data_IF_004354526567
#
_entry.id   IF_004354526567
#
_cell.length_a   1.000
_cell.length_b   1.000
_cell.length_c   1.000
_cell.angle_alpha   90.00
_cell.angle_beta   90.00
_cell.angle_gamma   90.00
#
_symmetry.space_group_name_H-M   'P 1'
#
loop_
_entity.id
_entity.type
_entity.pdbx_description
1 polymer ?
#
# COMPACT_ATOMS: atom_id res chain seq x y z
N UNK A 1 61.16 15.29 3.79
CA UNK A 1 61.86 15.38 1.86
C UNK A 1 60.71 15.62 1.15
N UNK A 2 60.98 16.62 0.54
CA UNK A 2 59.80 17.42 -0.79
C UNK A 2 60.14 16.42 -2.08
N UNK A 3 59.16 16.04 -2.53
CA UNK A 3 59.13 15.86 -4.11
C UNK A 3 58.13 16.97 -4.87
N UNK A 4 59.03 17.72 -5.86
CA UNK A 4 59.17 18.56 -6.47
C UNK A 4 57.69 18.34 -7.61
N UNK A 5 57.14 19.49 -7.98
CA UNK A 5 56.60 19.95 -9.00
C UNK A 5 56.64 20.16 -10.56
N UNK A 6 55.51 19.41 -11.14
CA UNK A 6 55.37 19.60 -12.55
C UNK A 6 54.02 19.89 -12.69
N UNK A 7 53.68 21.79 -13.06
CA UNK A 7 52.71 22.42 -13.03
C UNK A 7 52.55 22.49 -14.25
N UNK A 8 51.59 21.83 -15.34
CA UNK A 8 51.17 22.40 -17.33
C UNK A 8 51.43 23.63 -17.45
N UNK A 9 51.45 24.13 -17.67
CA UNK A 9 50.84 25.49 -17.71
C UNK A 9 49.84 25.74 -19.26
N UNK A 10 48.95 26.08 -19.52
CA UNK A 10 48.15 26.30 -19.68
C UNK A 10 47.53 28.32 -20.04
N UNK A 11 47.87 28.43 -20.87
CA UNK A 11 47.79 29.67 -21.48
C UNK A 11 46.47 29.78 -21.80
N UNK A 12 46.32 30.72 -21.16
CA UNK A 12 44.85 31.46 -21.47
C UNK A 12 44.81 32.90 -21.34
N UNK A 13 44.51 34.15 -22.61
CA UNK A 13 44.32 34.89 -22.57
C UNK A 13 43.66 35.66 -22.14
N UNK A 14 43.92 36.71 -21.21
CA UNK A 14 43.03 37.74 -19.98
C UNK A 14 41.99 38.96 -21.54
N UNK A 15 41.03 39.15 -20.54
CA UNK A 15 40.37 40.36 -21.26
C UNK A 15 38.89 40.02 -22.48
N UNK A 16 37.86 40.48 -21.61
CA UNK A 16 37.40 41.07 -21.48
C UNK A 16 35.65 41.47 -21.04
N UNK A 17 35.33 42.04 -20.48
CA UNK A 17 33.93 42.08 -19.90
C UNK A 17 33.21 41.90 -19.05
N UNK A 18 33.16 42.01 -17.99
CA UNK A 18 31.83 42.48 -17.25
C UNK A 18 30.44 41.36 -17.36
N UNK A 19 29.51 41.12 -16.72
CA UNK A 19 28.64 40.78 -16.35
C UNK A 19 28.54 40.00 -15.15
N UNK A 20 28.08 39.78 -14.01
CA UNK A 20 27.39 39.20 -13.18
C UNK A 20 26.48 38.99 -13.14
N UNK A 21 26.27 37.76 -13.20
CA UNK A 21 25.03 37.29 -12.95
C UNK A 21 24.73 35.40 -12.67
N UNK A 22 24.66 35.59 -11.13
CA UNK A 22 24.75 34.77 -10.77
C UNK A 22 23.17 33.98 -11.15
N UNK A 23 23.17 32.62 -12.29
CA UNK A 23 22.05 31.39 -11.87
C UNK A 23 22.79 30.77 -11.54
N UNK A 24 22.68 30.57 -10.46
CA UNK A 24 22.37 28.79 -9.42
C UNK A 24 20.91 28.60 -10.05
N UNK A 25 21.41 27.60 -10.85
CA UNK A 25 19.70 26.52 -11.68
C UNK A 25 19.75 25.43 -10.05
N UNK A 26 19.00 26.35 -9.53
CA UNK A 26 18.28 25.10 -8.18
C UNK A 26 17.60 23.78 -9.02
N UNK A 27 18.04 22.89 -9.05
CA UNK A 27 17.39 21.41 -9.32
C UNK A 27 16.81 21.34 -8.09
N UNK A 28 15.56 21.64 -7.92
CA UNK A 28 14.62 21.39 -6.97
C UNK A 28 14.12 19.55 -7.16
N UNK A 29 14.76 18.94 -6.15
CA UNK A 29 13.80 17.83 -5.84
C UNK A 29 12.17 17.19 -6.19
N UNK A 30 12.02 16.61 -7.13
CA UNK A 30 10.03 16.58 -7.18
C UNK A 30 10.24 15.26 -6.28
N UNK A 31 9.98 15.95 -4.63
CA UNK A 31 9.60 15.07 -3.82
C UNK A 31 8.30 14.48 -4.46
N UNK A 32 7.89 13.08 -4.24
CA UNK A 32 6.76 12.66 -4.63
C UNK A 32 5.65 12.46 -3.75
N UNK A 33 5.23 13.33 -2.86
CA UNK A 33 4.04 12.79 -2.04
C UNK A 33 3.29 12.07 -2.30
N UNK A 34 3.83 11.28 -1.22
CA UNK A 34 2.75 9.87 -0.42
C UNK A 34 1.75 10.34 -0.06
N UNK A 35 0.53 9.86 -0.46
CA UNK A 35 -0.86 10.37 -0.36
C UNK A 35 -0.89 9.98 1.13
N UNK A 36 -0.68 10.56 2.15
CA UNK A 36 -0.73 10.40 3.86
C UNK A 36 -2.31 9.44 3.78
N UNK A 37 -2.20 9.01 4.69
CA UNK A 37 -3.42 7.91 4.62
C UNK A 37 -4.92 8.77 5.31
N UNK A 38 -5.94 8.60 5.27
CA UNK A 38 -6.92 9.67 5.94
C UNK A 38 -6.93 9.33 7.08
N UNK A 39 -6.58 10.14 8.35
CA UNK A 39 -6.15 9.48 9.51
C UNK A 39 -8.07 10.88 10.42
N UNK A 40 -7.92 11.34 9.46
CA UNK A 40 -9.42 11.97 9.87
C UNK A 40 -10.66 11.05 10.16
N UNK A 41 -10.89 11.45 11.44
CA UNK A 41 -12.57 10.74 11.79
C UNK A 41 -13.83 11.00 10.76
N UNK A 42 -13.56 11.98 9.92
CA UNK A 42 -14.59 12.26 8.99
C UNK A 42 -14.38 11.43 7.58
N UNK A 43 -12.56 11.34 7.57
CA UNK A 43 -12.41 10.42 6.44
C UNK A 43 -12.18 8.97 6.94
N UNK A 44 -11.95 8.30 7.76
CA UNK A 44 -12.25 7.05 8.44
C UNK A 44 -13.73 6.45 8.14
N UNK A 45 -15.02 7.01 8.41
CA UNK A 45 -16.44 6.81 7.99
C UNK A 45 -16.71 6.08 6.89
N UNK A 46 -15.75 6.79 5.83
CA UNK A 46 -15.66 6.15 4.53
C UNK A 46 -15.33 4.65 4.16
N UNK A 47 -14.37 4.04 5.62
CA UNK A 47 -13.65 3.15 5.17
C UNK A 47 -14.44 1.72 4.92
N UNK A 48 -15.32 1.01 5.84
CA UNK A 48 -16.23 0.11 5.32
C UNK A 48 -16.99 0.34 3.80
N UNK A 49 -17.07 1.84 3.60
CA UNK A 49 -17.54 1.43 1.89
C UNK A 49 -16.57 1.19 0.85
N UNK A 50 -14.98 1.64 1.09
CA UNK A 50 -14.08 1.01 0.53
C UNK A 50 -13.65 0.47 0.59
N UNK A 51 -13.25 -0.12 2.32
CA UNK A 51 -13.35 -1.83 2.22
C UNK A 51 -14.30 -2.82 1.89
N UNK A 52 -15.37 -2.61 1.49
CA UNK A 52 -16.47 -3.42 0.58
C UNK A 52 -15.86 -3.12 -0.60
N UNK A 53 -15.95 -2.04 -1.27
CA UNK A 53 -15.55 -2.14 -2.63
C UNK A 53 -14.33 -3.19 -2.84
N UNK A 54 -13.38 -2.95 -2.22
CA UNK A 54 -12.23 -3.95 -2.49
C UNK A 54 -12.23 -5.25 -2.68
N UNK A 55 -13.30 -5.78 -1.70
CA UNK A 55 -13.81 -6.95 -1.57
C UNK A 55 -15.00 -7.67 -2.65
N UNK A 56 -15.53 -6.54 -2.70
CA UNK A 56 -16.51 -7.17 -4.12
C UNK A 56 -15.97 -6.92 -5.29
N UNK A 57 -14.35 -6.38 -5.63
CA UNK A 57 -13.51 -6.74 -6.41
C UNK A 57 -12.64 -8.26 -6.64
N UNK A 58 -12.08 -8.24 -5.60
CA UNK A 58 -11.32 -9.47 -5.35
C UNK A 58 -12.22 -11.01 -4.82
N UNK A 59 -13.21 -10.88 -4.67
CA UNK A 59 -13.69 -12.45 -4.19
C UNK A 59 -13.98 -13.09 -5.01
N UNK A 60 -14.70 -12.34 -6.21
CA UNK A 60 -14.78 -13.14 -7.52
C UNK A 60 -13.80 -13.81 -8.20
N UNK A 61 -12.80 -12.70 -8.45
CA UNK A 61 -11.34 -13.02 -8.78
C UNK A 61 -10.65 -14.15 -8.26
N UNK A 62 -10.94 -14.09 -6.57
CA UNK A 62 -10.32 -15.00 -5.79
C UNK A 62 -11.29 -17.00 -6.15
N UNK A 63 -12.25 -16.66 -6.26
CA UNK A 63 -13.33 -17.60 -6.66
C UNK A 63 -13.20 -18.42 -8.16
N UNK A 64 -12.61 -17.54 -8.91
CA UNK A 64 -12.28 -17.90 -10.21
C UNK A 64 -10.86 -18.72 -10.08
N UNK A 65 -9.83 -18.19 -9.08
CA UNK A 65 -8.59 -18.25 -8.98
C UNK A 65 -8.21 -19.90 -7.93
N UNK A 66 -9.20 -20.14 -7.02
CA UNK A 66 -9.64 -21.48 -6.27
C UNK A 66 -9.92 -22.36 -7.51
N UNK A 67 -11.06 -22.42 -8.22
CA UNK A 67 -11.60 -23.14 -8.93
C UNK A 67 -10.43 -23.46 -10.54
N UNK A 68 -9.93 -22.85 -10.67
CA UNK A 68 -8.71 -23.03 -11.64
C UNK A 68 -7.31 -23.59 -10.88
N UNK A 69 -7.53 -23.40 -9.68
CA UNK A 69 -6.33 -23.71 -9.15
C UNK A 69 -4.94 -22.52 -9.19
N UNK A 70 -5.35 -21.46 -9.74
CA UNK A 70 -4.01 -20.42 -9.99
C UNK A 70 -3.64 -20.01 -8.77
N UNK A 71 -2.12 -20.27 -8.19
CA UNK A 71 -1.37 -19.64 -7.36
C UNK A 71 -1.18 -18.58 -7.43
N UNK A 72 -0.69 -17.91 -8.47
CA UNK A 72 -0.03 -16.40 -8.71
C UNK A 72 -1.09 -15.56 -8.63
N UNK A 73 -2.34 -15.81 -9.03
CA UNK A 73 -3.46 -14.65 -8.04
C UNK A 73 -3.46 -14.40 -6.99
N UNK A 74 -2.83 -15.68 -5.83
CA UNK A 74 -2.65 -15.66 -4.77
C UNK A 74 -1.29 -14.50 -4.55
N UNK A 75 -0.68 -14.14 -4.90
CA UNK A 75 0.73 -13.76 -4.38
C UNK A 75 0.27 -12.18 -5.04
N UNK A 76 -0.41 -11.89 -6.08
CA UNK A 76 -0.58 -10.73 -6.85
C UNK A 76 -2.02 -9.93 -5.81
N UNK A 77 -2.51 -10.78 -5.21
CA UNK A 77 -4.00 -10.42 -4.52
C UNK A 77 -3.08 -9.62 -3.03
N UNK A 78 -1.29 -10.42 -2.64
CA UNK A 78 -1.37 -9.84 -1.77
C UNK A 78 -0.85 -8.63 -1.49
N UNK A 79 -0.07 -8.68 -2.87
CA UNK A 79 0.22 -6.90 -3.42
C UNK A 79 -1.26 -5.75 -3.15
N UNK A 80 -1.91 -6.26 -3.37
CA UNK A 80 -3.20 -5.16 -3.70
C UNK A 80 -4.08 -5.04 -2.31
N UNK A 81 -3.95 -6.03 -1.40
CA UNK A 81 -4.45 -6.07 -0.22
C UNK A 81 -3.31 -5.16 1.02
N UNK A 82 -1.78 -5.70 0.56
CA UNK A 82 -1.30 -4.84 1.21
C UNK A 82 -1.20 -2.94 0.99
N UNK A 83 -1.18 -2.75 -0.28
CA UNK A 83 -1.52 -1.60 -0.92
C UNK A 83 -2.59 -0.76 0.07
N UNK A 84 -3.64 -1.23 -0.30
CA UNK A 84 -4.83 -1.32 0.28
C UNK A 84 -4.83 -0.91 1.73
N UNK A 85 -4.17 -1.84 2.69
CA UNK A 85 -3.76 -2.10 3.97
C UNK A 85 -3.19 -0.47 4.64
N UNK A 86 -2.18 -0.40 4.01
CA UNK A 86 -0.62 0.77 4.01
C UNK A 86 -2.06 2.13 3.71
N UNK A 87 -2.84 2.10 2.34
CA UNK A 87 -3.46 3.28 1.95
C UNK A 87 -4.62 3.89 3.36
N UNK A 88 -4.91 2.88 4.27
CA UNK A 88 -5.89 3.02 4.91
C UNK A 88 -5.39 3.25 6.07
N UNK A 89 -3.90 2.63 6.63
CA UNK A 89 -3.20 2.54 8.21
C UNK A 89 -3.51 1.82 8.76
N UNK A 90 -4.58 0.60 8.63
CA UNK A 90 -5.12 -0.09 10.03
C UNK A 90 -4.15 -1.74 9.70
N UNK A 91 -3.03 -1.74 9.07
CA UNK A 91 -2.18 -3.09 9.15
C UNK A 91 -1.04 -2.77 10.32
N UNK A 92 -0.64 -1.22 10.49
CA UNK A 92 0.14 -0.78 11.35
C UNK A 92 -0.21 -0.11 12.32
N UNK A 93 -1.54 -0.41 12.61
CA UNK A 93 -1.82 0.44 13.84
C UNK A 93 -1.94 1.85 13.74
N UNK A 94 -1.49 2.69 12.54
CA UNK A 94 -1.14 3.88 12.07
C UNK A 94 -2.59 4.82 12.63
N UNK A 95 -3.58 3.84 12.13
CA UNK A 95 -5.28 4.67 12.38
C UNK A 95 -5.93 4.27 13.15
N UNK A 96 -5.89 4.52 14.36
CA UNK A 96 -6.87 4.28 15.64
C UNK A 96 -8.42 4.31 15.33
N UNK A 97 -8.40 4.99 14.19
CA UNK A 97 -9.94 5.13 14.25
C UNK A 97 -10.52 4.49 13.36
N UNK A 98 -9.78 3.69 12.80
CA UNK A 98 -10.40 2.21 12.23
C UNK A 98 -10.40 1.23 13.15
N UNK A 99 -10.71 0.96 14.30
CA UNK A 99 -10.81 0.20 15.43
C UNK A 99 -12.15 -0.22 15.77
N UNK A 100 -13.41 0.73 15.18
CA UNK A 100 -14.46 0.54 15.34
C UNK A 100 -15.38 -0.25 14.07
N UNK A 101 -14.51 -0.28 13.07
CA UNK A 101 -14.44 -1.34 12.02
C UNK A 101 -14.07 -2.18 11.78
N UNK A 102 -13.30 -3.08 13.09
CA UNK A 102 -12.78 -4.43 13.34
C UNK A 102 -13.40 -5.38 12.09
N UNK A 103 -14.26 -5.49 11.96
CA UNK A 103 -15.15 -6.35 11.12
C UNK A 103 -14.59 -6.23 9.52
N UNK A 104 -14.48 -4.88 9.23
CA UNK A 104 -13.94 -4.74 8.31
C UNK A 104 -12.58 -4.74 7.26
N UNK A 105 -11.91 -4.66 8.55
CA UNK A 105 -10.47 -4.85 8.26
C UNK A 105 -9.83 -6.09 8.83
N UNK A 106 -10.85 -6.74 9.35
CA UNK A 106 -10.51 -8.05 9.80
C UNK A 106 -11.08 -8.94 8.42
N UNK A 107 -12.10 -8.43 7.41
CA UNK A 107 -12.67 -9.02 6.39
C UNK A 107 -11.39 -9.10 5.05
N UNK A 108 -10.97 -7.87 5.04
CA UNK A 108 -9.87 -7.90 4.04
C UNK A 108 -8.48 -7.94 4.32
N UNK A 109 -8.02 -8.80 5.65
CA UNK A 109 -7.11 -9.03 5.72
C UNK A 109 -7.36 -10.49 5.84
N UNK A 110 -8.64 -11.54 6.05
CA UNK A 110 -9.21 -12.91 5.93
C UNK A 110 -9.02 -13.54 4.66
N UNK A 111 -9.67 -12.35 3.39
CA UNK A 111 -10.36 -12.98 1.83
C UNK A 111 -9.15 -13.34 1.82
N UNK A 112 -7.66 -13.51 1.71
CA UNK A 112 -6.51 -14.02 1.20
C UNK A 112 -6.72 -15.09 1.59
N UNK A 113 -6.43 -15.55 3.09
CA UNK A 113 -6.16 -16.56 3.58
C UNK A 113 -7.19 -17.54 3.61
N UNK A 114 -8.48 -17.31 3.68
CA UNK A 114 -9.64 -18.04 3.31
C UNK A 114 -9.75 -18.48 2.04
N UNK A 115 -9.43 -17.88 1.04
CA UNK A 115 -9.27 -18.48 -0.69
C UNK A 115 -7.88 -19.40 -0.43
N UNK A 116 -6.85 -19.12 0.37
CA UNK A 116 -5.72 -20.14 0.10
C UNK A 116 -6.24 -21.68 1.02
N UNK A 117 -7.00 -21.30 1.75
CA UNK A 117 -7.32 -22.05 2.83
C UNK A 117 -8.48 -23.61 2.15
N UNK A 118 -9.20 -22.86 0.79
CA UNK A 118 -10.15 -23.43 -0.04
C UNK A 118 -9.01 -24.44 -0.77
N UNK A 119 -8.11 -23.66 -1.27
CA UNK A 119 -6.76 -24.19 -2.38
C UNK A 119 -6.11 -25.30 -1.59
N UNK A 120 -5.97 -25.40 -0.75
CA UNK A 120 -4.81 -26.06 0.21
C UNK A 120 -5.42 -26.05 1.86
N UNK A 121 -6.31 -27.11 2.44
CA UNK A 121 -7.22 -27.13 3.41
C UNK A 121 -6.32 -27.84 4.51
N UNK A 122 -5.23 -28.06 4.58
CA UNK A 122 -4.65 -28.77 5.29
C UNK A 122 -2.94 -28.21 5.67
N UNK A 123 -2.84 -26.65 5.82
CA UNK A 123 -2.34 -25.81 5.70
C UNK A 123 -2.35 -25.24 7.38
N UNK A 124 -1.26 -24.80 8.40
CA UNK A 124 -1.23 -25.02 9.18
C UNK A 124 -2.03 -23.46 9.52
N UNK A 125 -1.95 -22.81 8.96
CA UNK A 125 -2.95 -21.31 8.76
C UNK A 125 -4.42 -21.92 8.82
N UNK A 126 -4.98 -22.79 8.42
CA UNK A 126 -6.15 -23.20 8.01
C UNK A 126 -7.16 -23.49 9.11
N UNK A 127 -7.25 -22.43 10.38
CA UNK A 127 -8.45 -23.15 11.43
C UNK A 127 -10.01 -23.16 11.31
N UNK A 128 -10.56 -24.06 11.61
CA UNK A 128 -11.49 -24.14 11.49
C UNK A 128 -13.18 -23.34 11.35
N UNK A 129 -12.42 -22.34 11.66
CA UNK A 129 -13.68 -21.50 12.34
C UNK A 129 -13.02 -20.28 11.32
N UNK A 130 -12.05 -19.98 10.69
CA UNK A 130 -11.49 -18.73 9.80
C UNK A 130 -12.90 -18.52 8.79
N UNK A 131 -13.70 -19.61 8.21
CA UNK A 131 -14.27 -19.32 6.69
C UNK A 131 -15.79 -18.52 7.36
N UNK A 132 -16.16 -19.35 8.48
CA UNK A 132 -17.37 -18.94 9.17
C UNK A 132 -16.91 -16.96 9.78
N UNK A 133 -16.13 -16.96 10.46
CA UNK A 133 -15.38 -15.41 11.08
C UNK A 133 -15.52 -14.55 10.28
N UNK A 134 -15.02 -14.77 8.68
CA UNK A 134 -14.90 -13.99 7.74
C UNK A 134 -15.68 -13.92 7.23
N UNK A 135 -17.16 -14.35 6.65
CA UNK A 135 -18.25 -14.62 6.09
C UNK A 135 -19.50 -13.63 6.82
N UNK A 136 -19.40 -14.11 8.55
CA UNK A 136 -19.77 -12.84 9.62
C UNK A 136 -19.16 -11.44 9.35
N UNK A 137 -17.72 -11.06 9.35
CA UNK A 137 -17.50 -10.19 9.39
C UNK A 137 -17.52 -9.51 8.18
N UNK A 138 -17.65 -10.19 6.75
CA UNK A 138 -18.22 -9.59 5.33
C UNK A 138 -19.14 -9.04 5.67
N UNK A 139 -20.45 -10.09 6.34
CA UNK A 139 -21.84 -9.61 6.28
C UNK A 139 -22.19 -8.14 7.14
N UNK A 140 -20.92 -8.48 8.33
CA UNK A 140 -20.97 -6.88 9.27
C UNK A 140 -20.65 -5.62 8.68
N UNK A 141 -19.13 -5.74 7.50
CA UNK A 141 -18.84 -4.77 6.58
C UNK A 141 -19.96 -4.29 5.73
N UNK A 142 -20.39 -5.25 4.66
CA UNK A 142 -21.21 -4.68 4.08
C UNK A 142 -22.52 -4.06 4.96
N UNK A 143 -23.51 -4.32 5.46
CA UNK A 143 -24.16 -3.56 6.75
C UNK A 143 -23.77 -1.99 7.28
N UNK A 144 -22.29 -1.99 7.42
CA UNK A 144 -21.88 -0.65 7.79
C UNK A 144 -21.67 0.20 6.75
N UNK A 145 -21.08 -0.22 5.28
CA UNK A 145 -20.55 0.17 4.07
C UNK A 145 -22.53 0.64 3.57
N UNK A 146 -23.21 0.45 3.93
CA UNK A 146 -25.02 0.71 3.58
C UNK A 146 -25.24 1.94 4.45
N UNK A 147 -24.59 2.02 5.21
CA UNK A 147 -24.91 3.44 6.28
C UNK A 147 -25.86 2.73 7.19
N UNK A 148 -25.28 1.92 7.85
CA UNK A 148 -26.51 1.35 9.18
C UNK A 148 -27.06 1.57 9.85
#
# INVERSE_FOLDING_TARGET
>A
MRIKSSTVRLVFPRLLSASALWLAASVAPLAWAQPLPPSSSAASAEFPRAAMGFLNEELPKMEGAVSERDRDYFEDAMGRMLDFSQQWGFKSTDNPALTRYATCTEAVSDFLVVGLCRLIPNGDVCEPRLAPRFDSNLKRCRELASGG
#
